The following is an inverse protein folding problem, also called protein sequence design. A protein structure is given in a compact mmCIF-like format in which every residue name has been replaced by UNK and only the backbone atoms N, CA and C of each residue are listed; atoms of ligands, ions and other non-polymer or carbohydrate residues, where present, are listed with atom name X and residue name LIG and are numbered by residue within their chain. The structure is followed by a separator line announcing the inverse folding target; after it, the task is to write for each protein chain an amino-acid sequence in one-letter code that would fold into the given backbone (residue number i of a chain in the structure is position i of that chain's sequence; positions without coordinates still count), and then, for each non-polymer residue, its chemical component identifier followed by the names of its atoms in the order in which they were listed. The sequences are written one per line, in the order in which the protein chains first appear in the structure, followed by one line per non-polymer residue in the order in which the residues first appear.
data_IF_638484038776
#
_entry.id   IF_638484038776
#
_cell.length_a   1.000
_cell.length_b   1.000
_cell.length_c   1.000
_cell.angle_alpha   90.00
_cell.angle_beta   90.00
_cell.angle_gamma   90.00
#
_symmetry.space_group_name_H-M   'P 1'
#
loop_
_entity.id
_entity.type
_entity.pdbx_description
1 polymer ?
#
# COMPACT_ATOMS: atom_id res chain seq x y z
N UNK A 1 31.21 -9.14 97.63
CA UNK A 1 31.59 -9.16 98.90
C UNK A 1 32.30 -7.82 99.59
N UNK A 2 31.76 -7.78 100.68
CA UNK A 2 31.32 -6.51 101.49
C UNK A 2 32.10 -6.76 102.98
N UNK A 3 33.05 -6.43 103.13
CA UNK A 3 33.83 -6.33 105.15
C UNK A 3 32.65 -5.92 106.03
N UNK A 4 32.32 -6.28 107.03
CA UNK A 4 31.29 -6.14 107.62
C UNK A 4 32.42 -6.16 108.90
N UNK A 5 33.12 -5.28 108.88
CA UNK A 5 33.94 -5.07 110.34
C UNK A 5 32.81 -3.94 111.76
N UNK A 6 33.30 -4.64 112.85
CA UNK A 6 33.24 -3.45 113.89
C UNK A 6 32.38 -3.84 115.19
N UNK A 7 31.86 -3.72 116.07
CA UNK A 7 31.16 -3.79 117.16
C UNK A 7 31.69 -5.32 118.10
N UNK A 8 32.24 -5.44 119.07
CA UNK A 8 32.38 -4.17 120.02
C UNK A 8 31.87 -3.58 121.62
N UNK A 9 32.52 -4.14 122.33
CA UNK A 9 31.63 -3.79 123.50
C UNK A 9 31.15 -5.01 124.34
N UNK A 10 30.96 -5.38 125.63
CA UNK A 10 31.53 -5.06 127.09
C UNK A 10 31.97 -6.40 127.99
N UNK A 11 33.01 -6.35 128.57
CA UNK A 11 33.82 -6.07 129.49
C UNK A 11 32.55 -6.76 131.13
N UNK A 12 33.18 -7.66 131.74
CA UNK A 12 32.88 -7.84 133.04
C UNK A 12 33.64 -8.78 133.89
N UNK A 13 34.76 -8.12 134.03
CA UNK A 13 35.68 -9.17 135.25
C UNK A 13 34.98 -9.41 136.48
N UNK A 14 34.55 -10.41 136.52
CA UNK A 14 33.82 -10.93 138.51
C UNK A 14 35.26 -11.03 138.97
N UNK A 15 35.57 -10.02 139.89
CA UNK A 15 36.17 -9.77 141.04
C UNK A 15 35.41 -9.64 141.82
N UNK A 16 35.50 -10.69 143.07
CA UNK A 16 34.78 -10.61 144.24
C UNK A 16 34.08 -11.60 144.97
N UNK A 17 34.15 -12.43 145.27
CA UNK A 17 33.31 -13.39 146.23
C UNK A 17 34.17 -13.51 147.69
N UNK A 18 33.67 -12.76 148.39
CA UNK A 18 33.96 -12.57 150.03
C UNK A 18 34.14 -13.88 150.92
N UNK A 19 35.47 -14.35 151.24
CA UNK A 19 34.96 -15.17 152.08
C UNK A 19 33.90 -14.68 153.69
N UNK A 20 33.03 -15.00 153.82
CA UNK A 20 31.92 -14.87 155.24
C UNK A 20 31.24 -15.88 155.86
N UNK A 21 32.32 -16.11 156.44
CA UNK A 21 31.38 -16.86 158.06
C UNK A 21 30.57 -17.38 158.50
N UNK A 22 30.44 -18.72 158.80
CA UNK A 22 29.48 -19.55 159.61
C UNK A 22 28.44 -19.59 159.06
N UNK A 23 27.18 -20.86 158.80
CA UNK A 23 26.40 -20.90 158.57
C UNK A 23 25.08 -20.84 160.15
N UNK A 24 24.82 -19.39 160.42
CA UNK A 24 23.66 -19.70 161.19
C UNK A 24 22.48 -20.47 160.07
N UNK A 25 21.61 -21.14 160.94
CA UNK A 25 20.54 -22.29 160.65
C UNK A 25 19.49 -21.50 159.45
N UNK A 26 19.20 -20.31 159.50
CA UNK A 26 18.14 -19.61 158.71
C UNK A 26 18.58 -19.61 157.28
N UNK A 27 20.20 -19.22 157.51
CA UNK A 27 21.16 -18.70 156.06
C UNK A 27 20.92 -19.58 154.44
N UNK A 28 21.40 -20.82 155.66
CA UNK A 28 21.16 -22.03 154.90
C UNK A 28 19.74 -22.33 153.98
N UNK A 29 19.03 -22.55 154.18
CA UNK A 29 17.83 -22.32 153.52
C UNK A 29 17.47 -21.03 152.19
N UNK A 30 17.78 -20.06 152.65
CA UNK A 30 18.03 -18.87 151.40
C UNK A 30 19.14 -19.36 150.61
N UNK A 31 20.40 -19.45 150.91
CA UNK A 31 21.33 -19.68 150.21
C UNK A 31 20.99 -21.26 149.22
N UNK A 32 20.15 -22.61 149.53
CA UNK A 32 19.63 -23.79 149.48
C UNK A 32 18.14 -23.02 148.39
N UNK A 33 17.76 -21.86 148.47
CA UNK A 33 16.77 -21.73 147.97
C UNK A 33 17.46 -20.97 146.14
N UNK A 34 18.11 -19.87 146.40
CA UNK A 34 19.01 -19.40 145.32
C UNK A 34 19.50 -20.19 144.59
N UNK A 35 20.22 -21.49 145.33
CA UNK A 35 21.07 -22.26 144.24
C UNK A 35 20.21 -23.40 143.92
N UNK A 36 18.68 -23.64 143.59
CA UNK A 36 17.62 -23.97 143.25
C UNK A 36 17.12 -23.25 142.35
N UNK A 37 16.69 -22.08 142.49
CA UNK A 37 16.47 -21.16 141.21
C UNK A 37 17.22 -20.62 140.70
N UNK A 38 19.25 -20.75 140.67
CA UNK A 38 19.92 -20.84 139.90
C UNK A 38 20.04 -21.91 138.73
N UNK A 39 19.87 -23.36 139.85
CA UNK A 39 19.65 -24.52 138.87
C UNK A 39 18.83 -24.80 137.88
N UNK A 40 17.65 -23.79 138.32
CA UNK A 40 16.85 -23.95 137.07
C UNK A 40 17.07 -23.19 136.60
N UNK A 41 17.18 -22.03 136.10
CA UNK A 41 17.64 -20.74 135.57
C UNK A 41 18.56 -21.67 134.74
N UNK A 42 19.76 -22.58 134.89
CA UNK A 42 20.78 -23.02 134.18
C UNK A 42 19.97 -24.14 133.11
N UNK A 43 18.89 -24.76 133.58
CA UNK A 43 18.33 -25.90 133.60
C UNK A 43 17.78 -25.64 132.23
N UNK A 44 16.60 -23.78 132.13
CA UNK A 44 15.85 -23.05 130.77
C UNK A 44 16.93 -22.51 130.21
N UNK A 45 17.78 -22.55 131.02
CA UNK A 45 18.83 -21.95 129.56
C UNK A 45 19.20 -22.85 128.36
N UNK A 46 19.02 -23.93 129.46
CA UNK A 46 20.01 -24.98 128.32
C UNK A 46 18.93 -25.98 127.31
N UNK A 47 17.71 -25.44 127.41
CA UNK A 47 16.40 -25.62 127.20
C UNK A 47 16.38 -24.86 125.99
N UNK A 48 16.59 -23.57 125.99
CA UNK A 48 16.37 -22.44 125.33
C UNK A 48 17.45 -22.82 124.29
N UNK A 49 18.66 -22.89 124.70
CA UNK A 49 20.02 -23.06 123.75
C UNK A 49 19.77 -24.90 122.90
N UNK A 50 18.50 -25.46 123.36
CA UNK A 50 18.38 -26.30 122.76
C UNK A 50 17.35 -26.21 121.66
N UNK A 51 16.41 -25.15 122.01
CA UNK A 51 15.34 -24.25 120.86
C UNK A 51 16.25 -23.59 120.01
N UNK A 52 17.14 -22.83 120.52
CA UNK A 52 18.09 -21.85 119.29
C UNK A 52 18.64 -22.72 118.64
N UNK A 53 19.50 -24.10 118.47
CA UNK A 53 19.97 -24.59 118.05
C UNK A 53 19.12 -25.52 117.09
N UNK A 54 17.64 -25.89 117.10
CA UNK A 54 16.77 -26.35 116.23
C UNK A 54 15.98 -25.32 115.61
N UNK A 55 16.10 -24.02 115.82
CA UNK A 55 15.42 -22.94 115.44
C UNK A 55 16.67 -22.67 114.22
N UNK A 56 18.26 -22.71 114.50
CA UNK A 56 18.63 -22.35 113.55
C UNK A 56 18.91 -23.53 112.57
N UNK A 57 19.05 -24.81 113.01
CA UNK A 57 18.97 -25.52 111.58
C UNK A 57 17.40 -25.12 110.95
N UNK A 58 16.52 -25.03 111.62
CA UNK A 58 14.82 -24.79 110.33
C UNK A 58 15.38 -23.64 109.71
N UNK A 59 16.10 -22.94 110.31
CA UNK A 59 16.42 -21.50 109.22
C UNK A 59 17.36 -21.89 108.48
N UNK A 60 18.29 -22.47 108.69
CA UNK A 60 19.49 -23.05 108.11
C UNK A 60 19.04 -23.98 106.18
N UNK A 61 17.74 -25.05 106.98
CA UNK A 61 16.79 -26.19 105.71
C UNK A 61 16.12 -25.16 105.09
N UNK A 62 15.32 -23.71 105.64
CA UNK A 62 14.94 -22.64 104.64
C UNK A 62 15.62 -22.40 103.87
N UNK A 63 16.79 -21.82 104.60
CA UNK A 63 17.38 -20.75 103.55
C UNK A 63 18.15 -21.52 102.19
N UNK A 64 18.33 -22.97 102.44
CA UNK A 64 18.98 -23.96 101.88
C UNK A 64 17.51 -24.32 100.29
N UNK A 65 16.73 -24.14 100.83
CA UNK A 65 15.55 -24.49 100.09
C UNK A 65 14.86 -23.45 99.49
N UNK A 66 15.35 -22.15 99.82
CA UNK A 66 15.11 -20.68 99.20
C UNK A 66 16.17 -20.90 97.87
N UNK A 67 17.49 -20.77 98.63
CA UNK A 67 18.71 -20.85 97.93
C UNK A 67 18.42 -22.08 96.44
N UNK A 68 18.36 -22.97 96.27
CA UNK A 68 17.98 -24.19 95.66
C UNK A 68 16.77 -23.99 94.30
N UNK A 69 15.70 -23.86 94.86
CA UNK A 69 14.20 -22.75 94.38
C UNK A 69 14.67 -21.51 93.77
N UNK A 70 15.82 -20.52 93.97
CA UNK A 70 16.27 -19.20 93.50
C UNK A 70 17.20 -19.86 91.87
N UNK A 71 17.90 -20.75 92.30
CA UNK A 71 18.69 -21.32 91.15
C UNK A 71 17.87 -21.58 90.15
N UNK A 72 16.67 -22.79 90.67
CA UNK A 72 15.95 -23.38 89.72
C UNK A 72 15.41 -22.02 88.73
N UNK A 73 14.88 -20.97 89.58
CA UNK A 73 14.42 -20.17 88.48
C UNK A 73 15.10 -19.39 87.74
N UNK A 74 16.46 -19.23 88.25
CA UNK A 74 17.44 -18.37 87.30
C UNK A 74 17.55 -19.27 85.94
N UNK A 75 17.64 -20.61 86.08
CA UNK A 75 17.87 -21.65 85.26
C UNK A 75 16.70 -21.35 84.00
N UNK A 76 15.49 -21.01 84.82
CA UNK A 76 14.33 -21.18 84.33
C UNK A 76 14.46 -19.85 82.87
N UNK A 77 14.59 -18.51 83.50
CA UNK A 77 14.82 -17.65 82.87
C UNK A 77 15.40 -17.73 82.04
N UNK A 78 16.89 -18.00 81.80
CA UNK A 78 17.99 -18.16 81.34
C UNK A 78 17.48 -19.02 79.74
N UNK A 79 16.57 -20.72 80.15
CA UNK A 79 15.87 -21.00 79.07
C UNK A 79 15.29 -20.22 78.35
N UNK A 80 14.12 -19.19 79.08
CA UNK A 80 13.31 -18.48 78.49
C UNK A 80 14.03 -17.02 77.65
N UNK A 81 15.19 -16.57 78.33
CA UNK A 81 15.87 -15.66 77.21
C UNK A 81 16.31 -16.26 75.90
N UNK A 82 17.04 -17.52 75.78
CA UNK A 82 17.25 -18.17 74.99
C UNK A 82 16.50 -18.26 73.67
N UNK A 83 14.98 -19.05 74.74
CA UNK A 83 13.89 -19.43 73.50
C UNK A 83 13.39 -17.78 72.84
N UNK A 84 13.53 -16.88 73.66
CA UNK A 84 13.09 -15.34 73.28
C UNK A 84 14.52 -14.66 72.05
N UNK A 85 15.47 -14.86 72.13
CA UNK A 85 16.73 -14.51 71.19
C UNK A 85 15.96 -15.55 70.08
N UNK A 86 16.22 -16.86 69.92
CA UNK A 86 15.56 -17.69 68.77
C UNK A 86 14.52 -17.26 68.08
N UNK A 87 13.10 -16.70 68.80
CA UNK A 87 12.54 -16.00 68.35
C UNK A 87 12.23 -15.27 67.25
N UNK A 88 13.08 -13.97 67.94
CA UNK A 88 13.51 -12.94 67.69
C UNK A 88 14.64 -12.70 66.19
N UNK A 89 15.50 -13.94 65.98
CA UNK A 89 16.27 -14.26 65.30
C UNK A 89 15.41 -14.55 63.80
N UNK A 90 14.62 -16.21 64.01
CA UNK A 90 13.19 -16.33 63.16
C UNK A 90 12.57 -15.35 62.63
N UNK A 91 11.83 -14.14 63.45
CA UNK A 91 10.80 -12.81 63.14
C UNK A 91 12.09 -12.21 62.24
N UNK A 92 13.25 -11.66 63.24
CA UNK A 92 14.04 -10.88 61.37
C UNK A 92 14.44 -11.57 60.25
N UNK A 93 14.69 -12.90 60.02
CA UNK A 93 14.45 -13.75 58.98
C UNK A 93 13.01 -13.58 58.56
N UNK A 94 12.21 -14.01 58.62
CA UNK A 94 10.54 -13.92 58.37
C UNK A 94 10.41 -12.40 57.22
N UNK A 95 10.98 -11.42 58.30
CA UNK A 95 10.87 -10.04 57.82
C UNK A 95 11.78 -9.77 56.10
N UNK A 96 12.68 -10.53 56.85
CA UNK A 96 13.61 -10.44 55.34
C UNK A 96 12.86 -11.35 54.13
N UNK A 97 12.52 -11.80 54.47
CA UNK A 97 11.88 -13.08 53.27
C UNK A 97 10.89 -12.18 52.70
N UNK A 98 9.41 -11.50 53.80
CA UNK A 98 8.42 -10.52 53.60
C UNK A 98 9.43 -9.54 52.77
N UNK A 99 10.12 -9.31 52.63
CA UNK A 99 10.81 -7.79 52.02
C UNK A 99 11.09 -8.41 50.72
N UNK A 100 11.70 -9.65 50.15
CA UNK A 100 12.42 -10.18 48.96
C UNK A 100 10.89 -10.40 48.37
N UNK A 101 9.69 -11.37 48.91
CA UNK A 101 8.73 -11.23 48.64
C UNK A 101 7.95 -9.71 47.99
N UNK A 102 8.31 -8.84 48.61
CA UNK A 102 7.20 -7.38 47.93
C UNK A 102 8.64 -6.53 47.00
N UNK A 103 9.41 -7.04 47.18
CA UNK A 103 10.41 -5.99 45.82
C UNK A 103 9.92 -7.26 44.76
N UNK A 104 9.78 -8.17 44.66
CA UNK A 104 9.19 -9.79 43.53
C UNK A 104 8.28 -9.35 42.83
N UNK A 105 6.84 -8.85 44.08
CA UNK A 105 5.48 -8.53 43.16
C UNK A 105 5.86 -7.23 43.04
N UNK A 106 6.56 -6.20 43.42
CA UNK A 106 6.81 -4.55 42.91
C UNK A 106 7.22 -4.84 41.25
N UNK A 107 8.27 -6.00 40.90
CA UNK A 107 9.01 -6.46 39.71
C UNK A 107 7.52 -6.82 39.44
N UNK A 108 7.10 -7.55 39.29
CA UNK A 108 5.80 -8.46 38.89
C UNK A 108 5.20 -7.89 38.34
N UNK A 109 4.55 -6.73 39.01
CA UNK A 109 3.63 -5.60 38.73
C UNK A 109 3.76 -4.74 37.33
N UNK A 110 5.70 -4.30 37.60
CA UNK A 110 6.10 -2.90 36.22
C UNK A 110 5.88 -3.87 35.23
N UNK A 111 6.64 -4.69 35.16
CA UNK A 111 6.18 -6.35 33.98
C UNK A 111 4.99 -6.30 33.54
N UNK A 112 3.59 -6.72 34.52
CA UNK A 112 2.46 -6.74 33.37
C UNK A 112 1.63 -5.09 33.37
N UNK A 113 2.41 -4.57 33.83
CA UNK A 113 1.88 -2.53 33.48
C UNK A 113 2.77 -2.07 32.10
N UNK A 114 4.16 -2.71 32.09
CA UNK A 114 4.84 -2.84 30.49
C UNK A 114 4.12 -3.62 29.88
N UNK A 115 3.61 -4.77 29.98
CA UNK A 115 3.18 -5.78 29.07
C UNK A 115 1.65 -5.59 28.63
N UNK A 116 0.82 -4.93 29.79
CA UNK A 116 -0.56 -4.32 29.08
C UNK A 116 -0.14 -3.00 28.38
N UNK A 117 0.55 -1.94 28.43
CA UNK A 117 0.69 -0.78 27.60
C UNK A 117 1.21 -1.22 26.25
N UNK A 118 2.15 -2.47 26.23
CA UNK A 118 2.41 -2.97 24.83
C UNK A 118 1.35 -3.51 23.79
N UNK A 119 0.15 -4.30 24.81
CA UNK A 119 -1.10 -4.94 23.96
C UNK A 119 -2.32 -3.89 23.98
N UNK A 120 -1.91 -2.25 24.53
CA UNK A 120 -2.81 -1.38 24.52
C UNK A 120 -2.19 -0.28 22.97
N UNK A 121 -0.80 -0.58 22.83
CA UNK A 121 -0.48 -0.06 21.56
C UNK A 121 -0.81 -0.71 20.17
N UNK A 122 -0.44 -2.14 20.86
CA UNK A 122 -0.86 -3.03 19.46
C UNK A 122 -2.46 -3.09 18.57
N UNK A 123 -3.22 -2.95 19.99
CA UNK A 123 -4.41 -2.60 19.93
C UNK A 123 -4.95 -1.71 19.13
N UNK A 124 -4.75 -0.26 19.66
CA UNK A 124 -4.71 0.69 19.27
C UNK A 124 -4.02 0.87 17.15
N UNK A 125 -2.82 0.21 17.36
CA UNK A 125 -2.17 0.32 15.63
C UNK A 125 -3.15 -1.06 14.65
N UNK A 126 -3.97 -2.02 15.52
CA UNK A 126 -4.65 -3.08 14.46
C UNK A 126 -6.33 -2.16 14.64
N UNK A 127 -6.82 -1.63 15.43
CA UNK A 127 -7.75 -0.60 15.03
C UNK A 127 -7.61 0.37 14.54
N UNK A 128 -6.27 0.85 13.68
CA UNK A 128 -6.01 1.92 13.08
C UNK A 128 -5.99 1.31 11.14
N UNK A 129 -5.24 -0.12 11.27
CA UNK A 129 -5.00 -0.42 10.38
C UNK A 129 -6.90 -1.30 9.79
N UNK A 130 -7.42 -1.39 10.52
CA UNK A 130 -8.79 -1.87 10.16
C UNK A 130 -9.73 -1.01 9.89
N UNK A 131 -9.24 0.50 10.57
CA UNK A 131 -10.19 1.77 9.66
C UNK A 131 -9.38 1.89 8.21
N UNK A 132 -7.98 1.92 8.06
CA UNK A 132 -7.44 2.09 6.53
C UNK A 132 -8.23 0.70 5.93
N UNK A 133 -8.28 -0.24 5.88
CA UNK A 133 -8.79 -1.19 5.20
C UNK A 133 -10.25 -0.91 5.12
N UNK A 134 -11.59 -0.40 5.80
CA UNK A 134 -12.35 -0.18 5.16
C UNK A 134 -12.58 1.39 4.58
N UNK A 135 -12.13 2.27 4.75
CA UNK A 135 -11.46 3.33 4.00
C UNK A 135 -11.28 3.12 2.33
N UNK A 136 -10.62 1.68 2.53
CA UNK A 136 -9.86 1.32 1.00
C UNK A 136 -10.79 0.62 0.35
N UNK A 137 -11.63 -0.27 0.90
CA UNK A 137 -12.95 -1.18 0.70
C UNK A 137 -14.15 -0.21 -0.19
N UNK A 138 -14.27 1.23 0.94
CA UNK A 138 -15.29 1.79 0.42
C UNK A 138 -15.08 2.21 -1.16
N UNK A 139 -13.91 2.83 -0.69
CA UNK A 139 -13.32 3.51 -2.47
C UNK A 139 -13.07 2.78 -3.66
N UNK A 140 -12.75 0.77 -3.26
CA UNK A 140 -12.90 0.07 -4.11
C UNK A 140 -14.02 -0.05 -4.67
N UNK A 141 -15.06 0.23 -3.69
CA UNK A 141 -16.67 -0.37 -4.57
C UNK A 141 -17.34 0.73 -5.08
N UNK A 142 -16.45 2.32 -4.38
CA UNK A 142 -16.83 3.36 -5.53
C UNK A 142 -16.77 3.30 -7.06
N UNK A 143 -14.97 2.81 -6.81
CA UNK A 143 -14.11 3.12 -8.35
C UNK A 143 -15.13 1.77 -9.23
N UNK A 144 -15.67 0.33 -8.81
CA UNK A 144 -15.89 -0.37 -8.98
C UNK A 144 -17.35 -0.38 -10.16
N UNK A 145 -18.32 0.46 -8.92
CA UNK A 145 -19.53 0.93 -9.47
C UNK A 145 -18.55 2.27 -10.75
N UNK A 146 -18.12 2.95 -10.83
CA UNK A 146 -17.84 4.17 -11.79
C UNK A 146 -17.37 3.14 -13.29
N UNK A 147 -16.71 2.38 -13.04
CA UNK A 147 -16.16 1.00 -14.44
C UNK A 147 -17.03 0.93 -14.98
N UNK A 148 -18.35 0.30 -14.03
CA UNK A 148 -19.38 -0.30 -14.69
C UNK A 148 -20.27 0.57 -15.29
N UNK A 149 -20.56 1.82 -15.23
CA UNK A 149 -20.70 2.95 -15.64
C UNK A 149 -20.23 3.53 -16.98
N UNK A 150 -19.36 3.73 -16.98
CA UNK A 150 -17.88 3.95 -17.74
C UNK A 150 -18.05 2.90 -19.21
N UNK A 151 -18.22 1.45 -18.21
CA UNK A 151 -18.54 0.38 -19.60
C UNK A 151 -19.74 0.25 -20.15
N UNK A 152 -21.13 0.45 -19.29
CA UNK A 152 -22.32 1.23 -20.17
C UNK A 152 -22.53 2.07 -21.15
N UNK A 153 -22.07 2.94 -20.55
CA UNK A 153 -21.74 4.41 -21.66
C UNK A 153 -21.20 3.80 -22.88
N UNK A 154 -19.92 3.68 -22.70
CA UNK A 154 -19.49 2.89 -23.98
C UNK A 154 -20.30 1.86 -24.97
N UNK A 155 -20.93 1.04 -24.44
CA UNK A 155 -21.76 0.00 -24.79
C UNK A 155 -22.71 0.69 -25.89
N UNK A 156 -23.67 1.62 -24.94
CA UNK A 156 -24.20 2.49 -25.76
C UNK A 156 -24.08 3.42 -27.13
N UNK A 157 -23.00 4.10 -26.62
CA UNK A 157 -22.34 4.76 -27.89
C UNK A 157 -21.63 4.04 -28.87
N UNK A 158 -21.74 2.84 -28.82
CA UNK A 158 -21.11 1.53 -29.77
C UNK A 158 -22.16 1.48 -30.51
N UNK A 159 -23.10 1.50 -29.57
CA UNK A 159 -24.65 0.42 -30.35
C UNK A 159 -25.05 1.94 -31.63
N UNK A 160 -25.37 3.60 -30.81
CA UNK A 160 -25.19 4.46 -31.70
C UNK A 160 -24.12 4.69 -33.10
N UNK A 161 -23.35 4.08 -32.77
CA UNK A 161 -22.01 4.44 -33.60
C UNK A 161 -22.45 3.07 -35.01
N UNK A 162 -23.03 2.07 -34.35
CA UNK A 162 -23.32 1.22 -35.16
C UNK A 162 -24.62 1.18 -36.08
N UNK A 163 -25.88 1.95 -35.56
CA UNK A 163 -26.58 2.69 -35.85
C UNK A 163 -26.43 3.88 -36.96
N UNK A 164 -25.48 4.58 -36.84
CA UNK A 164 -25.22 5.77 -38.05
C UNK A 164 -24.26 4.95 -38.60
N UNK A 165 -23.56 3.86 -38.53
CA UNK A 165 -22.76 3.60 -39.65
C UNK A 165 -23.65 2.73 -40.85
N UNK A 166 -25.04 2.62 -40.43
CA UNK A 166 -26.04 1.48 -41.35
C UNK A 166 -26.67 3.01 -41.79
N UNK A 167 -26.80 4.13 -41.36
CA UNK A 167 -28.30 4.96 -42.52
C UNK A 167 -26.63 5.61 -42.86
N UNK A 168 -25.13 5.45 -42.45
CA UNK A 168 -24.77 6.11 -43.91
C UNK A 168 -24.80 5.11 -44.92
N UNK A 169 -24.61 3.81 -44.75
CA UNK A 169 -24.66 2.98 -46.13
C UNK A 169 -26.21 3.10 -46.79
N UNK A 170 -27.08 3.19 -45.96
CA UNK A 170 -28.72 3.56 -46.98
C UNK A 170 -28.44 4.78 -47.48
N UNK A 171 -27.58 6.31 -47.22
CA UNK A 171 -28.04 6.93 -47.34
C UNK A 171 -27.03 7.03 -48.83
N UNK A 172 -25.60 6.32 -48.87
CA UNK A 172 -24.77 6.00 -50.05
C UNK A 172 -25.51 5.17 -51.32
N UNK A 173 -26.49 4.45 -50.89
CA UNK A 173 -27.35 3.46 -51.54
C UNK A 173 -28.12 4.25 -52.52
N UNK A 174 -29.06 5.13 -51.39
CA UNK A 174 -29.56 6.28 -52.07
C UNK A 174 -29.35 7.56 -53.13
N UNK A 175 -28.00 7.95 -52.76
CA UNK A 175 -27.43 8.99 -53.40
C UNK A 175 -26.70 8.04 -54.99
N UNK A 176 -26.58 6.82 -54.65
CA UNK A 176 -26.20 6.19 -55.90
C UNK A 176 -26.93 5.85 -56.73
N UNK A 177 -28.22 5.48 -56.57
CA UNK A 177 -29.38 5.29 -57.46
C UNK A 177 -29.77 6.75 -57.97
N UNK A 178 -29.51 7.43 -57.42
CA UNK A 178 -30.31 8.96 -57.95
C UNK A 178 -28.76 9.63 -58.72
N UNK A 179 -27.71 9.15 -58.89
CA UNK A 179 -26.89 9.53 -59.91
C UNK A 179 -26.84 8.86 -60.84
N UNK A 180 -27.34 7.36 -60.98
CA UNK A 180 -27.29 6.88 -62.19
C UNK A 180 -28.72 7.39 -62.66
N UNK A 181 -29.82 7.93 -61.73
CA UNK A 181 -31.04 7.88 -62.57
C UNK A 181 -31.05 9.85 -63.50
N UNK A 182 -30.50 10.29 -62.59
CA UNK A 182 -29.74 11.81 -63.09
C UNK A 182 -28.32 11.93 -64.81
N UNK A 183 -28.31 10.45 -64.49
CA UNK A 183 -26.94 10.38 -65.60
C UNK A 183 -27.53 9.62 -66.79
N UNK A 184 -28.77 8.39 -66.83
CA UNK A 184 -29.90 8.30 -67.21
C UNK A 184 -30.72 9.44 -68.54
N UNK A 185 -31.19 10.46 -67.57
CA UNK A 185 -32.22 11.21 -67.83
C UNK A 185 -30.94 12.85 -68.66
N UNK A 186 -30.06 12.74 -68.60
CA UNK A 186 -28.83 13.24 -69.12
C UNK A 186 -28.31 12.27 -70.48
N UNK A 187 -28.51 11.11 -70.69
CA UNK A 187 -28.29 10.80 -71.84
C UNK A 187 -28.98 10.51 -72.89
N UNK A 188 -30.46 10.68 -72.03
CA UNK A 188 -31.91 11.35 -73.29
C UNK A 188 -32.20 12.33 -73.61
N UNK A 189 -31.80 13.64 -72.81
CA UNK A 189 -31.97 14.70 -73.19
C UNK A 189 -30.42 15.24 -74.29
N UNK A 190 -29.46 14.07 -74.23
CA UNK A 190 -28.46 15.00 -75.23
C UNK A 190 -28.99 13.92 -76.58
N UNK A 191 -29.42 13.01 -76.43
CA UNK A 191 -30.38 12.14 -78.23
C UNK A 191 -31.13 12.89 -78.39
N UNK A 192 -31.59 13.35 -77.79
CA UNK A 192 -33.46 14.62 -78.37
C UNK A 192 -32.17 15.29 -78.96
N UNK A 193 -31.07 16.21 -78.47
CA UNK A 193 -30.94 17.58 -79.16
C UNK A 193 -30.18 16.58 -80.14
N UNK A 194 -29.39 15.44 -80.36
CA UNK A 194 -28.62 14.72 -81.21
C UNK A 194 -29.42 14.71 -82.41
N UNK A 195 -30.63 14.07 -82.04
CA UNK A 195 -31.63 13.71 -83.48
C UNK A 195 -32.19 14.83 -83.80
N UNK A 196 -32.32 16.23 -82.87
CA UNK A 196 -32.79 17.74 -83.54
C UNK A 196 -31.45 18.48 -84.12
N UNK A 197 -30.16 18.09 -84.01
CA UNK A 197 -28.89 18.46 -84.98
C UNK A 197 -28.91 17.98 -86.35
N UNK A 198 -29.22 16.87 -86.27
CA UNK A 198 -28.97 15.29 -87.42
C UNK A 198 -30.15 16.08 -88.56
N UNK A 199 -31.50 16.43 -87.60
CA UNK A 199 -32.78 16.45 -89.19
C UNK A 199 -31.82 18.28 -89.10
N UNK A 200 -31.49 18.88 -88.69
CA UNK A 200 -31.23 20.25 -88.89
C UNK A 200 -30.24 20.25 -89.90
N UNK A 201 -28.88 19.48 -89.72
CA UNK A 201 -28.09 18.93 -91.03
C UNK A 201 -28.35 18.76 -91.98
N UNK A 202 -29.15 17.45 -92.04
CA UNK A 202 -29.67 17.05 -93.37
C UNK A 202 -30.93 18.10 -93.83
N UNK A 203 -31.18 18.79 -93.38
CA UNK A 203 -32.43 20.14 -94.33
C UNK A 203 -31.21 21.13 -94.69
N UNK A 204 -30.44 21.56 -93.78
CA UNK A 204 -28.93 22.52 -94.59
C UNK A 204 -28.44 21.55 -95.42
N UNK A 205 -27.74 20.13 -95.59
CA UNK A 205 -27.63 19.98 -96.68
C UNK A 205 -28.32 19.96 -98.19
N UNK A 206 -29.68 19.53 -97.51
CA UNK A 206 -30.70 19.70 -98.98
C UNK A 206 -30.73 21.39 -99.55
N UNK A 207 -30.75 22.24 -98.57
CA UNK A 207 -31.06 23.45 -98.68
C UNK A 207 -29.35 23.79 -99.60
N UNK A 208 -28.35 23.54 -99.25
CA UNK A 208 -26.84 23.74 -99.69
C UNK A 208 -27.02 23.22 -101.40
N UNK A 209 -27.51 21.77 -101.19
CA UNK A 209 -27.75 21.07 -102.27
C UNK A 209 -28.71 22.09 -103.81
N UNK A 210 -30.06 22.63 -103.16
CA UNK A 210 -30.55 23.02 -104.06
C UNK A 210 -29.82 24.56 -104.72
N UNK A 211 -29.78 25.70 -103.44
CA UNK A 211 -28.66 26.96 -104.21
C UNK A 211 -27.09 26.38 -105.11
N UNK A 212 -26.93 25.36 -105.09
CA UNK A 212 -25.72 24.39 -105.89
C UNK A 212 -26.42 24.52 -107.43
N UNK A 213 -27.61 23.65 -107.14
CA UNK A 213 -28.24 23.72 -108.72
C UNK A 213 -28.80 24.76 -109.15
N UNK A 214 -29.03 25.41 -108.40
CA UNK A 214 -29.66 26.95 -108.66
C UNK A 214 -28.53 27.75 -109.36
N UNK A 215 -27.46 27.77 -108.70
CA UNK A 215 -26.36 28.16 -109.30
C UNK A 215 -25.96 27.88 -110.55
N UNK A 216 -25.94 26.85 -110.65
CA UNK A 216 -25.54 25.47 -111.83
C UNK A 216 -26.38 26.18 -113.19
N UNK A 217 -27.48 26.51 -112.74
CA UNK A 217 -28.40 26.44 -113.81
C UNK A 217 -28.46 28.59 -113.91
N UNK A 218 -27.97 28.94 -113.08
CA UNK A 218 -27.47 30.89 -113.43
C UNK A 218 -26.18 30.36 -114.09
N UNK A 219 -25.69 29.69 -113.80
CA UNK A 219 -24.03 29.79 -114.77
C UNK A 219 -24.34 29.05 -116.19
N UNK A 220 -25.40 28.52 -116.10
CA UNK A 220 -25.63 27.84 -117.76
C UNK A 220 -26.16 28.86 -118.53
N UNK A 221 -27.33 29.27 -117.73
CA UNK A 221 -28.17 30.89 -118.34
C UNK A 221 -27.39 32.06 -118.99
N UNK A 222 -26.29 32.33 -117.33
CA UNK A 222 -24.81 33.01 -117.72
C UNK A 222 -24.18 32.88 -119.14
N UNK A 223 -23.46 31.65 -119.38
CA UNK A 223 -22.85 31.44 -120.34
C UNK A 223 -23.95 31.48 -121.36
N UNK A 224 -25.14 30.93 -121.83
CA UNK A 224 -26.13 31.47 -122.59
C UNK A 224 -25.58 32.67 -123.01
N UNK A 225 -26.21 33.42 -122.04
CA UNK A 225 -26.60 35.22 -122.67
C UNK A 225 -25.24 35.48 -122.59
N UNK A 226 -23.86 34.69 -122.24
CA UNK A 226 -22.44 35.62 -122.62
C UNK A 226 -22.21 35.00 -124.65
N UNK A 227 -22.81 34.25 -124.59
CA UNK A 227 -22.54 33.35 -126.31
C UNK A 227 -23.60 34.27 -127.05
N UNK A 228 -24.95 34.01 -126.31
CA UNK A 228 -25.79 35.43 -127.45
C UNK A 228 -24.94 36.68 -127.22
N UNK A 229 -24.50 37.45 -126.80
CA UNK A 229 -23.99 38.85 -126.05
C UNK A 229 -22.85 38.96 -127.42
N UNK A 230 -21.72 37.69 -127.20
CA UNK A 230 -20.57 37.27 -127.98
C UNK A 230 -20.82 37.16 -129.44
N UNK A 231 -22.35 36.51 -129.66
CA UNK A 231 -22.88 36.97 -131.06
C UNK A 231 -23.24 37.55 -131.68
N UNK A 232 -24.32 38.67 -130.88
CA UNK A 232 -24.71 39.50 -131.06
C UNK A 232 -23.47 40.98 -131.24
N UNK A 233 -22.97 41.02 -130.35
CA UNK A 233 -21.34 41.64 -130.61
C UNK A 233 -20.52 41.20 -131.78
N UNK A 234 -20.33 40.20 -132.28
CA UNK A 234 -20.66 39.83 -133.63
C UNK A 234 -20.65 40.42 -134.63
N UNK A 235 -22.25 39.94 -134.92
CA UNK A 235 -23.24 40.53 -135.56
C UNK A 235 -23.27 42.32 -135.40
N UNK A 236 -23.09 42.94 -135.15
CA UNK A 236 -22.75 44.36 -134.72
C UNK A 236 -21.47 44.84 -134.86
N UNK A 237 -20.88 44.21 -134.64
CA UNK A 237 -19.03 43.87 -135.32
C UNK A 237 -19.13 44.12 -136.65
N UNK A 238 -20.20 42.93 -137.11
CA UNK A 238 -20.25 43.19 -139.27
C UNK A 238 -21.07 44.24 -139.58
N UNK A 239 -22.18 44.95 -138.62
CA UNK A 239 -23.16 45.85 -139.68
C UNK A 239 -21.88 47.59 -138.52
N UNK A 240 -21.22 47.24 -137.86
CA UNK A 240 -19.71 48.38 -137.69
C UNK A 240 -19.06 47.90 -137.54
N UNK A 241 -18.15 49.21 -138.64
CA UNK A 241 -18.09 50.56 -138.99
C UNK A 241 -17.29 49.74 -140.10
N UNK A 242 -17.53 50.17 -141.61
CA UNK A 242 -16.99 51.57 -142.39
C UNK A 242 -17.93 52.55 -141.84
N UNK A 243 -16.61 53.53 -141.86
CA UNK A 243 -16.71 55.12 -141.33
C UNK A 243 -17.67 55.72 -140.39
N UNK A 244 -17.58 56.89 -139.55
CA UNK A 244 -16.10 57.53 -139.44
C UNK A 244 -16.38 58.49 -138.48
N UNK A 245 -15.09 59.01 -137.29
CA UNK A 245 -14.92 60.72 -136.95
C UNK A 245 -16.05 61.02 -135.82
N UNK A 246 -14.98 61.20 -135.02
CA UNK A 246 -15.53 62.52 -134.03
C UNK A 246 -16.40 63.62 -133.81
N UNK A 247 -15.67 63.42 -132.12
CA UNK A 247 -15.68 64.27 -131.47
C UNK A 247 -15.88 64.66 -129.95
N UNK A 248 -15.33 64.95 -129.17
CA UNK A 248 -15.45 65.05 -127.72
C UNK A 248 -16.30 66.28 -127.26
N UNK A 249 -15.81 66.72 -125.48
CA UNK A 249 -15.05 66.72 -124.76
C UNK A 249 -15.68 66.40 -123.28
N UNK A 250 -14.25 67.05 -122.78
CA UNK A 250 -14.24 67.23 -120.94
C UNK A 250 -14.09 66.11 -120.27
N UNK A 251 -12.96 66.09 -119.10
CA UNK A 251 -13.02 65.75 -117.69
C UNK A 251 -14.02 66.35 -116.80
N UNK A 252 -13.96 65.94 -115.23
CA UNK A 252 -12.48 65.68 -114.28
C UNK A 252 -12.59 64.30 -113.73
N UNK A 253 -11.73 63.51 -113.36
CA UNK A 253 -10.31 63.60 -112.23
C UNK A 253 -11.19 62.80 -110.83
N UNK A 254 -9.51 62.35 -110.28
CA UNK A 254 -9.38 61.88 -109.15
C UNK A 254 -10.39 60.85 -108.22
N UNK A 255 -10.12 59.91 -107.53
CA UNK A 255 -8.77 59.37 -106.44
C UNK A 255 -8.89 58.35 -106.66
N UNK A 256 -7.68 57.61 -107.06
CA UNK A 256 -6.62 56.65 -106.35
C UNK A 256 -7.24 55.47 -105.53
N UNK A 257 -6.15 55.00 -104.62
CA UNK A 257 -5.84 53.78 -104.01
C UNK A 257 -6.75 52.40 -103.49
N UNK A 258 -6.55 51.20 -103.40
CA UNK A 258 -5.00 50.52 -103.06
C UNK A 258 -5.07 49.08 -102.94
N UNK A 259 -3.58 48.87 -103.48
CA UNK A 259 -3.20 47.23 -102.52
C UNK A 259 -3.81 46.92 -101.39
N UNK A 260 -4.23 45.76 -100.86
CA UNK A 260 -3.38 44.88 -101.06
C UNK A 260 -3.57 43.29 -100.73
N UNK A 261 -2.57 42.13 -100.89
CA UNK A 261 -2.53 40.96 -100.32
C UNK A 261 -1.94 40.96 -98.94
N UNK A 262 -3.05 39.80 -98.49
CA UNK A 262 -1.42 39.21 -97.09
C UNK A 262 -2.46 38.02 -96.36
N UNK A 263 -1.84 37.28 -96.23
CA UNK A 263 -1.60 35.90 -95.09
C UNK A 263 -0.29 35.74 -94.97
N UNK A 264 -0.03 35.19 -93.93
CA UNK A 264 -0.63 35.50 -92.23
C UNK A 264 0.27 35.82 -90.68
N UNK A 265 -0.02 35.25 -89.98
CA UNK A 265 0.52 34.95 -88.81
C UNK A 265 0.95 36.40 -87.51
N UNK A 266 0.20 35.80 -86.34
CA UNK A 266 0.66 36.38 -85.41
C UNK A 266 0.87 37.32 -83.94
N UNK A 267 -0.02 37.34 -83.31
CA UNK A 267 0.49 38.46 -81.99
C UNK A 267 -0.51 38.63 -80.56
N UNK A 268 0.13 38.13 -79.74
CA UNK A 268 0.07 38.41 -78.36
C UNK A 268 0.22 39.66 -78.00
N UNK A 269 -0.51 40.86 -77.45
CA UNK A 269 -0.72 41.15 -75.79
C UNK A 269 -2.16 41.24 -75.28
N UNK A 270 -2.73 42.16 -74.51
CA UNK A 270 -1.94 41.22 -72.87
C UNK A 270 -3.50 41.55 -71.87
N UNK A 271 -3.36 41.45 -70.32
CA UNK A 271 -3.77 42.00 -69.57
C UNK A 271 -5.26 41.56 -68.98
N UNK A 272 -5.57 41.30 -67.99
CA UNK A 272 -6.65 41.68 -66.96
C UNK A 272 -8.11 41.65 -67.17
N UNK A 273 -9.00 41.37 -66.57
CA UNK A 273 -9.02 40.94 -64.89
C UNK A 273 -10.06 40.42 -64.21
N UNK A 274 -10.10 38.90 -63.67
CA UNK A 274 -11.25 38.57 -62.60
C UNK A 274 -12.01 38.15 -62.98
N UNK A 275 -13.14 37.31 -62.13
CA UNK A 275 -12.81 36.33 -61.63
C UNK A 275 -14.10 35.89 -61.43
N UNK A 276 -14.66 34.22 -60.96
CA UNK A 276 -13.35 33.21 -59.82
C UNK A 276 -14.09 32.19 -60.23
N UNK A 277 -13.07 30.99 -59.38
CA UNK A 277 -13.02 29.44 -59.00
C UNK A 277 -12.37 29.33 -57.94
N UNK A 278 -13.50 28.65 -56.72
CA UNK A 278 -12.75 28.07 -55.63
C UNK A 278 -12.27 26.71 -56.16
N UNK A 279 -11.08 26.10 -54.98
CA UNK A 279 -10.41 24.52 -55.38
C UNK A 279 -11.35 23.94 -53.84
N UNK A 280 -11.14 23.10 -53.81
CA UNK A 280 -10.63 21.93 -52.45
C UNK A 280 -9.70 20.85 -52.87
N UNK A 281 -8.56 21.34 -52.55
CA UNK A 281 -8.15 19.84 -52.24
C UNK A 281 -6.94 20.34 -50.83
N UNK A 282 -7.23 19.51 -49.47
CA UNK A 282 -6.60 19.92 -48.58
C UNK A 282 -5.94 18.65 -48.09
N UNK A 283 -4.77 18.45 -48.30
CA UNK A 283 -3.61 17.91 -47.00
C UNK A 283 -2.51 18.63 -46.30
N UNK A 284 -2.50 18.21 -44.69
CA UNK A 284 -1.36 18.31 -43.89
C UNK A 284 -0.99 19.29 -43.42
N UNK A 285 -0.86 19.01 -42.07
CA UNK A 285 -0.09 19.53 -41.25
C UNK A 285 0.50 20.79 -40.45
N UNK A 286 0.54 20.79 -39.24
CA UNK A 286 1.62 21.61 -38.24
C UNK A 286 2.26 22.77 -38.43
N UNK A 287 2.29 23.90 -37.68
CA UNK A 287 2.90 23.57 -36.73
C UNK A 287 2.69 24.77 -35.50
N UNK A 288 2.73 24.90 -34.29
CA UNK A 288 3.17 25.58 -33.30
C UNK A 288 3.57 27.50 -33.03
N UNK A 289 3.36 27.57 -31.88
CA UNK A 289 3.53 28.99 -31.45
C UNK A 289 3.24 30.40 -31.09
N UNK A 290 2.91 30.58 -30.14
CA UNK A 290 3.40 31.71 -29.55
C UNK A 290 2.74 33.12 -29.17
N UNK A 291 2.45 33.68 -28.03
CA UNK A 291 2.68 35.25 -27.36
C UNK A 291 2.09 36.35 -28.10
N UNK A 292 1.24 36.69 -27.13
CA UNK A 292 1.81 38.35 -26.80
C UNK A 292 1.04 39.11 -25.87
N UNK A 293 1.78 39.05 -24.18
CA UNK A 293 1.21 40.56 -23.70
C UNK A 293 0.00 40.43 -22.60
N UNK A 294 0.00 41.41 -21.74
CA UNK A 294 1.05 42.15 -20.67
C UNK A 294 0.36 42.05 -19.65
N UNK A 295 1.53 42.18 -18.40
CA UNK A 295 0.64 42.63 -17.20
C UNK A 295 1.71 42.93 -15.95
N UNK A 296 2.78 44.35 -15.42
CA UNK A 296 3.69 44.59 -14.28
C UNK A 296 3.24 44.20 -13.36
N UNK A 297 3.44 44.01 -11.97
CA UNK A 297 3.55 44.51 -10.58
C UNK A 297 4.52 43.65 -9.78
N UNK A 298 6.04 43.57 -9.91
CA UNK A 298 6.47 44.25 -8.95
C UNK A 298 6.57 44.53 -7.24
N UNK A 299 7.47 43.58 -6.93
CA UNK A 299 7.71 43.59 -5.40
C UNK A 299 9.03 42.51 -4.98
N UNK A 300 9.84 43.33 -4.16
CA UNK A 300 11.04 42.79 -3.71
C UNK A 300 10.23 41.78 -2.33
N UNK A 301 11.60 40.94 -2.14
CA UNK A 301 13.11 40.93 -2.78
C UNK A 301 14.04 40.29 -1.58
N UNK A 302 15.39 39.71 -1.95
CA UNK A 302 15.79 38.43 -1.08
C UNK A 302 16.08 36.90 -0.76
N UNK A 303 16.59 36.46 -0.48
CA UNK A 303 18.17 36.59 -0.45
C UNK A 303 18.61 35.01 -0.21
N UNK A 304 19.87 35.00 -0.54
CA UNK A 304 21.15 33.45 0.18
C UNK A 304 20.50 32.00 -0.25
N UNK A 305 21.10 31.76 -1.27
CA UNK A 305 22.31 31.48 -1.42
C UNK A 305 23.27 30.66 -0.60
N UNK A 306 24.22 29.62 -1.23
CA UNK A 306 25.30 28.85 -0.53
C UNK A 306 24.96 27.55 0.44
N UNK A 307 25.84 26.22 -0.01
CA UNK A 307 26.06 24.89 0.83
C UNK A 307 26.76 23.70 0.19
N UNK A 308 27.74 23.70 -0.60
CA UNK A 308 28.58 23.13 -0.83
C UNK A 308 29.46 21.91 -0.34
N UNK A 309 29.09 20.89 -0.37
CA UNK A 309 30.23 19.56 -0.36
C UNK A 309 30.03 19.04 0.79
N UNK A 310 30.49 17.70 1.44
CA UNK A 310 31.63 17.04 0.51
C UNK A 310 31.39 15.51 -0.16
N UNK A 311 32.31 15.47 -1.38
CA UNK A 311 32.54 14.21 -1.70
C UNK A 311 33.59 13.29 -0.59
N UNK A 312 33.47 11.81 -0.54
CA UNK A 312 34.45 10.55 -0.33
C UNK A 312 33.33 9.75 -0.62
N UNK A 313 33.62 8.31 -0.81
CA UNK A 313 34.87 8.02 -1.72
C UNK A 313 34.74 6.80 -2.52
N UNK A 314 35.87 5.64 -3.00
CA UNK A 314 35.86 5.13 -3.92
C UNK A 314 34.93 3.50 -3.61
N UNK A 315 35.23 2.72 -5.20
CA UNK A 315 34.99 1.05 -4.80
C UNK A 315 35.56 0.05 -3.93
N UNK A 316 34.69 -0.82 -3.83
CA UNK A 316 35.89 -2.16 -4.59
C UNK A 316 34.69 -2.85 -5.34
N UNK A 317 35.28 -3.49 -6.44
CA UNK A 317 34.14 -4.29 -7.05
C UNK A 317 34.68 -5.82 -6.91
N UNK A 318 33.47 -6.10 -7.40
CA UNK A 318 33.71 -8.20 -7.41
C UNK A 318 32.20 -8.61 -8.13
N UNK A 319 32.00 -8.94 -8.93
CA UNK A 319 31.25 -10.01 -9.70
C UNK A 319 30.49 -9.93 -10.93
N UNK A 320 31.11 -10.67 -11.65
CA UNK A 320 30.71 -11.07 -12.95
C UNK A 320 29.42 -11.55 -13.64
N UNK A 321 29.08 -10.67 -14.71
CA UNK A 321 28.13 -11.27 -15.25
C UNK A 321 28.12 -12.30 -16.09
N UNK A 322 27.40 -13.79 -16.03
CA UNK A 322 27.40 -14.26 -17.23
C UNK A 322 26.76 -13.97 -18.69
N UNK A 323 27.65 -13.38 -19.64
CA UNK A 323 27.21 -13.18 -21.07
C UNK A 323 26.62 -14.38 -21.82
N UNK A 324 25.27 -14.79 -21.93
CA UNK A 324 24.91 -15.64 -23.05
C UNK A 324 24.65 -15.20 -23.93
N UNK A 325 25.01 -14.93 -24.96
CA UNK A 325 24.46 -14.75 -26.47
C UNK A 325 23.76 -15.43 -26.90
N UNK A 326 22.41 -15.15 -27.34
CA UNK A 326 21.88 -15.78 -27.95
C UNK A 326 21.08 -14.75 -29.20
N UNK A 327 21.75 -15.03 -30.60
CA UNK A 327 21.21 -14.10 -31.40
C UNK A 327 20.86 -14.73 -32.42
N UNK A 328 18.91 -13.94 -32.66
CA UNK A 328 18.45 -14.40 -33.20
C UNK A 328 18.47 -13.07 -34.40
N UNK A 329 17.99 -13.42 -35.47
CA UNK A 329 17.93 -11.71 -36.60
C UNK A 329 16.79 -11.83 -36.19
N UNK A 330 16.44 -10.23 -36.72
CA UNK A 330 15.26 -9.88 -37.41
C UNK A 330 15.21 -9.66 -38.30
N UNK A 331 13.89 -10.70 -38.76
CA UNK A 331 13.03 -10.71 -39.45
C UNK A 331 11.74 -10.58 -39.75
N UNK A 332 11.06 -9.60 -40.10
CA UNK A 332 9.04 -9.80 -40.09
C UNK A 332 8.41 -9.38 -39.22
N UNK A 333 7.65 -8.79 -38.64
CA UNK A 333 6.22 -8.94 -38.51
C UNK A 333 5.58 -10.49 -38.67
N UNK A 334 5.40 -10.64 -37.94
CA UNK A 334 4.17 -11.50 -37.42
C UNK A 334 3.65 -12.00 -35.93
N UNK A 335 2.45 -12.00 -36.44
CA UNK A 335 1.64 -11.72 -34.87
C UNK A 335 1.85 -12.52 -33.83
N UNK A 336 2.43 -12.34 -32.66
CA UNK A 336 2.52 -13.11 -31.28
C UNK A 336 0.95 -13.54 -30.80
N UNK A 337 0.61 -15.17 -30.97
CA UNK A 337 -0.76 -14.81 -30.06
C UNK A 337 -0.48 -14.76 -28.51
N UNK A 338 -1.65 -14.04 -28.17
CA UNK A 338 -1.32 -13.61 -26.83
C UNK A 338 -1.10 -14.92 -25.45
N UNK A 339 -1.47 -16.22 -26.25
CA UNK A 339 -1.65 -17.17 -25.83
C UNK A 339 -0.14 -17.44 -25.73
N UNK A 340 0.80 -17.12 -26.12
CA UNK A 340 2.71 -17.37 -25.76
C UNK A 340 2.78 -16.67 -24.70
N UNK A 341 2.05 -15.23 -24.44
CA UNK A 341 2.71 -13.82 -23.74
C UNK A 341 2.28 -14.19 -22.42
N UNK A 342 0.55 -14.51 -21.96
CA UNK A 342 0.55 -15.07 -20.81
C UNK A 342 1.37 -16.41 -20.02
N UNK A 343 1.97 -17.34 -21.25
CA UNK A 343 2.50 -18.43 -20.65
C UNK A 343 3.75 -18.50 -19.58
N UNK A 344 4.63 -16.97 -20.65
CA UNK A 344 5.36 -16.48 -19.70
C UNK A 344 5.50 -15.83 -18.28
N UNK A 345 4.07 -15.40 -18.28
CA UNK A 345 4.48 -14.57 -16.95
C UNK A 345 3.85 -15.13 -16.15
N UNK A 346 2.79 -16.73 -16.23
CA UNK A 346 2.37 -17.14 -15.19
C UNK A 346 4.08 -18.32 -14.62
N UNK A 347 4.48 -18.68 -15.90
CA UNK A 347 5.91 -19.14 -15.26
C UNK A 347 7.03 -18.26 -14.56
N UNK A 348 6.69 -16.70 -14.74
CA UNK A 348 7.60 -15.69 -14.25
C UNK A 348 7.20 -15.13 -12.65
N UNK A 349 5.97 -15.54 -12.84
CA UNK A 349 5.31 -15.43 -11.33
C UNK A 349 5.52 -17.04 -10.33
N UNK A 350 5.66 -18.03 -11.31
CA UNK A 350 5.59 -19.05 -10.41
C UNK A 350 7.25 -19.22 -9.84
N UNK A 351 8.04 -18.59 -10.73
CA UNK A 351 9.25 -18.68 -10.04
C UNK A 351 9.55 -17.58 -8.85
N UNK A 352 8.74 -16.38 -9.07
CA UNK A 352 8.87 -15.78 -7.67
C UNK A 352 8.65 -16.09 -6.59
N UNK A 353 6.95 -16.86 -7.09
CA UNK A 353 6.29 -17.26 -5.40
C UNK A 353 7.66 -18.75 -5.11
N UNK A 354 7.95 -19.40 -5.86
CA UNK A 354 8.91 -20.61 -5.59
C UNK A 354 10.59 -19.86 -4.85
N UNK A 355 10.89 -18.72 -5.25
CA UNK A 355 12.06 -17.82 -4.28
C UNK A 355 11.25 -17.43 -2.92
N UNK A 356 10.15 -16.66 -3.45
CA UNK A 356 9.67 -16.54 -1.49
C UNK A 356 9.53 -17.75 -0.64
N UNK A 357 8.88 -18.60 -1.46
CA UNK A 357 8.43 -19.77 -0.56
C UNK A 357 9.73 -20.26 0.02
N UNK A 358 10.99 -20.48 -0.83
CA UNK A 358 12.63 -20.35 -0.62
C UNK A 358 13.12 -19.83 0.74
N UNK A 359 12.71 -18.31 0.36
CA UNK A 359 13.36 -17.40 1.46
C UNK A 359 12.49 -17.43 2.55
N UNK A 360 11.14 -17.94 2.70
CA UNK A 360 10.46 -17.65 3.54
C UNK A 360 10.70 -19.61 4.62
N UNK A 361 11.86 -20.26 4.40
CA UNK A 361 12.29 -21.20 4.76
C UNK A 361 13.41 -21.17 5.50
N UNK A 362 13.32 -20.10 7.14
CA UNK A 362 14.65 -20.85 8.04
C UNK A 362 15.63 -21.75 8.42
N UNK A 363 16.88 -21.75 8.28
CA UNK A 363 17.73 -23.11 8.16
C UNK A 363 16.95 -23.82 9.52
N UNK A 364 16.36 -23.45 10.79
CA UNK A 364 16.40 -24.28 11.63
C UNK A 364 15.39 -25.29 12.23
N UNK A 365 13.72 -25.20 11.34
CA UNK A 365 13.09 -26.22 11.03
C UNK A 365 13.96 -27.21 10.37
N UNK A 366 14.58 -27.93 10.56
CA UNK A 366 14.65 -29.66 9.60
C UNK A 366 13.04 -30.09 9.40
N UNK A 367 12.67 -30.33 8.35
CA UNK A 367 11.37 -31.11 7.96
C UNK A 367 11.69 -32.71 8.69
N UNK A 368 11.47 -32.95 9.58
CA UNK A 368 12.31 -34.50 9.89
C UNK A 368 10.34 -34.64 9.69
N UNK A 369 11.43 -35.78 8.41
CA UNK A 369 9.79 -36.15 7.11
C UNK A 369 10.10 -37.88 8.33
N UNK A 370 8.60 -37.81 8.92
CA UNK A 370 8.51 -39.08 10.27
C UNK A 370 7.79 -39.99 9.31
N UNK A 371 8.29 -40.70 8.92
CA UNK A 371 7.95 -42.12 8.13
C UNK A 371 6.92 -42.94 9.44
N UNK A 372 6.09 -43.25 8.39
CA UNK A 372 5.12 -44.16 9.38
C UNK A 372 5.07 -45.58 9.62
N UNK A 373 4.90 -46.00 11.00
CA UNK A 373 4.78 -46.98 11.55
C UNK A 373 6.63 -47.46 12.01
N UNK A 374 6.59 -46.97 12.94
CA UNK A 374 7.69 -46.97 14.25
C UNK A 374 6.82 -47.33 15.39
N UNK A 375 7.02 -48.59 15.99
CA UNK A 375 5.73 -48.80 17.33
C UNK A 375 6.48 -49.01 18.01
N UNK A 376 7.88 -48.42 18.70
CA UNK A 376 8.49 -48.04 19.42
C UNK A 376 8.28 -46.51 19.71
N UNK A 377 7.44 -46.24 19.82
CA UNK A 377 6.78 -44.19 19.86
C UNK A 377 6.92 -43.96 21.67
N UNK A 378 7.58 -44.18 22.30
CA UNK A 378 7.33 -43.59 23.61
C UNK A 378 6.83 -42.47 23.73
N UNK A 379 6.67 -40.75 22.81
CA UNK A 379 6.01 -40.08 23.43
C UNK A 379 4.33 -40.38 24.09
N UNK A 380 4.44 -39.35 25.25
CA UNK A 380 3.02 -39.47 26.30
C UNK A 380 1.78 -39.30 24.90
N UNK A 381 0.90 -39.79 25.12
CA UNK A 381 -0.33 -39.18 24.87
C UNK A 381 -0.54 -37.95 24.56
N UNK A 382 -1.44 -36.74 24.44
CA UNK A 382 -1.87 -35.66 24.27
C UNK A 382 -3.04 -35.73 25.20
N UNK A 383 -3.69 -35.31 26.03
CA UNK A 383 -4.71 -34.95 26.49
C UNK A 383 -6.06 -34.03 25.09
N UNK A 384 -5.05 -33.47 24.79
CA UNK A 384 -5.93 -32.35 23.86
C UNK A 384 -5.85 -32.81 22.69
N UNK A 385 -4.93 -33.57 22.30
CA UNK A 385 -4.63 -34.20 20.53
C UNK A 385 -6.09 -35.67 20.90
N UNK A 386 -7.50 -35.73 20.85
CA UNK A 386 -8.44 -36.56 20.59
C UNK A 386 -9.12 -36.18 19.55
N UNK A 387 -9.60 -37.37 18.68
CA UNK A 387 -10.06 -36.70 17.49
C UNK A 387 -11.89 -36.96 18.55
N UNK A 388 -12.95 -35.62 18.19
CA UNK A 388 -13.85 -35.79 18.73
C UNK A 388 -15.06 -36.69 18.07
N UNK A 389 -14.55 -37.13 17.07
CA UNK A 389 -15.63 -38.15 16.06
C UNK A 389 -15.67 -39.67 16.72
N UNK A 390 -14.50 -40.14 17.08
CA UNK A 390 -13.90 -41.31 17.70
C UNK A 390 -13.26 -41.53 19.09
N UNK A 391 -13.14 -40.32 19.75
CA UNK A 391 -12.26 -40.47 20.74
C UNK A 391 -10.82 -41.04 20.50
N UNK A 392 -10.28 -41.68 19.91
CA UNK A 392 -8.86 -42.09 19.48
C UNK A 392 -7.83 -41.10 19.77
N UNK A 393 -6.92 -41.58 20.59
CA UNK A 393 -5.68 -40.19 21.05
C UNK A 393 -4.69 -40.07 20.19
N UNK A 394 -3.73 -39.39 20.41
CA UNK A 394 -2.88 -39.11 19.45
C UNK A 394 -1.50 -38.53 20.16
N UNK A 395 -0.42 -39.04 19.95
CA UNK A 395 0.75 -38.68 21.18
C UNK A 395 1.03 -36.97 20.57
N UNK A 396 1.98 -36.29 21.65
CA UNK A 396 2.76 -34.91 21.49
C UNK A 396 3.17 -35.35 19.92
N UNK A 397 2.33 -33.97 19.04
CA UNK A 397 3.35 -33.84 17.60
C UNK A 397 2.25 -34.40 16.67
N UNK A 398 1.86 -35.14 16.67
CA UNK A 398 0.87 -35.94 15.54
C UNK A 398 -1.03 -35.37 15.58
N UNK A 399 -0.08 -34.00 15.48
CA UNK A 399 -1.71 -33.08 15.01
C UNK A 399 -1.98 -33.13 13.54
N UNK A 400 -0.75 -33.34 12.96
CA UNK A 400 -1.30 -33.57 11.32
C UNK A 400 -2.04 -35.27 10.95
N UNK A 401 -1.69 -36.25 11.41
CA UNK A 401 -2.36 -37.52 11.45
C UNK A 401 -3.79 -37.42 12.26
N UNK A 402 -4.03 -36.38 13.45
CA UNK A 402 -5.12 -36.17 13.77
C UNK A 402 -6.33 -35.56 12.99
N UNK A 403 -5.32 -34.32 12.22
CA UNK A 403 -5.97 -33.82 10.78
C UNK A 403 -6.49 -35.01 9.91
N UNK A 404 -5.80 -35.07 9.55
CA UNK A 404 -5.71 -36.62 7.90
C UNK A 404 -6.91 -37.18 8.87
N UNK A 405 -6.69 -38.36 10.13
CA UNK A 405 -7.79 -39.10 10.52
C UNK A 405 -9.62 -37.80 10.64
N UNK A 406 -9.13 -37.47 10.81
CA UNK A 406 -11.09 -36.72 11.39
C UNK A 406 -11.49 -36.14 9.57
N UNK A 407 -10.56 -35.76 8.87
CA UNK A 407 -11.02 -35.83 7.74
C UNK A 407 -11.36 -36.84 6.39
N UNK A 408 -10.25 -37.93 6.42
CA UNK A 408 -10.44 -38.80 5.40
C UNK A 408 -10.91 -40.17 5.92
N UNK A 409 -10.42 -40.41 7.11
CA UNK A 409 -10.18 -42.21 7.89
C UNK A 409 -11.54 -42.25 9.03
N UNK A 410 -12.21 -41.16 9.47
CA UNK A 410 -12.46 -41.17 10.73
C UNK A 410 -14.36 -41.15 10.29
N UNK A 411 -14.56 -42.86 10.36
CA UNK A 411 -16.15 -42.93 9.84
C UNK A 411 -17.12 -42.60 10.67
N UNK A 412 -16.96 -42.13 12.58
CA UNK A 412 -17.56 -41.65 13.12
C UNK A 412 -18.35 -42.99 13.93
N UNK A 413 -17.94 -44.20 14.48
CA UNK A 413 -18.15 -44.94 15.77
C UNK A 413 -17.80 -44.23 16.54
N UNK A 414 -18.68 -44.50 18.14
CA UNK A 414 -18.21 -44.15 19.23
C UNK A 414 -19.46 -45.03 19.88
#
# INVERSE_FOLDING_TARGET
MAECKDGSSAASTLEGFEVLNGPSSDNSKSFMKQMRDFEKTFKDLREENGELKSLMKSKEAIANELSTRLEGKERELERKDIQLKEKCEEMMKKDREIEQLRETIDQQDIQLRKTTLECLESSNLMNSKQRKIEELKETKELMEGEIIKVTKEKSELTSELVEAKYKIIELTEQISSLIIETLLLKMDDLKIEKEALETKYKEASSEKEKLKNEYEELHTTSKEWKTQYETAKELFGKMAITEKKDSGPKSPSREESSHHYYTPHAGIPEQNRKATKRSSDLASNHSTNDETTTNPSQGHGSGSQHGSGPQHGSEPRHGSEPRHGSGRQRKSSGEIPENVLIRGIDTEIQHYADEVRKMSRNPETAEVIFTEDNENDDRPYDPNLVCPKCGKQYRVGEIQKLRRHINEFCTGIR
#
